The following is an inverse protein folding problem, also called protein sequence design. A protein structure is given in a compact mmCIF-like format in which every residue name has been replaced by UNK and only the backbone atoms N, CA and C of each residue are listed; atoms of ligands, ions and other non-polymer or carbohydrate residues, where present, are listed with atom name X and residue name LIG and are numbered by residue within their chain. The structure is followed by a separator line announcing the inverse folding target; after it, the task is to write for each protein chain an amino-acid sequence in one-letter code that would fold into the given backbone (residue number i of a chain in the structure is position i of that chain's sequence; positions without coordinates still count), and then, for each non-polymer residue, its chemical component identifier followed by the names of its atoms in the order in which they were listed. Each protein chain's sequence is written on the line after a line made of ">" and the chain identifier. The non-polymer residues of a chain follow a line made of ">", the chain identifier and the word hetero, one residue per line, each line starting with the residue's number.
data_IF_304659389923
#
_entry.id   IF_304659389923
#
_cell.length_a   1.000
_cell.length_b   1.000
_cell.length_c   1.000
_cell.angle_alpha   90.00
_cell.angle_beta   90.00
_cell.angle_gamma   90.00
#
_symmetry.space_group_name_H-M   'P 1'
#
loop_
_entity.id
_entity.type
_entity.pdbx_description
1 polymer ?
#
# COMPACT_ATOMS: atom_id res chain seq x y z
N UNK A 1 6.31 -9.64 29.60
CA UNK A 1 6.27 -10.37 28.64
C UNK A 1 7.18 -9.22 26.92
N UNK A 2 8.49 -9.29 26.99
CA UNK A 2 8.49 -8.14 26.16
C UNK A 2 7.57 -8.26 24.69
N UNK A 3 7.83 -9.49 24.23
CA UNK A 3 7.01 -9.34 22.64
C UNK A 3 5.31 -8.71 22.65
N UNK A 4 4.56 -8.37 24.01
CA UNK A 4 3.16 -8.55 23.82
C UNK A 4 3.14 -6.75 23.55
N UNK A 5 4.26 -5.95 23.64
CA UNK A 5 3.98 -4.48 22.91
C UNK A 5 3.69 -4.41 21.45
N UNK A 6 4.84 -5.79 20.85
CA UNK A 6 4.81 -5.71 19.22
C UNK A 6 3.18 -6.34 19.00
N UNK A 7 2.94 -7.24 20.05
CA UNK A 7 1.66 -8.08 19.25
C UNK A 7 0.08 -6.65 19.54
N UNK A 8 0.01 -5.73 20.57
CA UNK A 8 -0.95 -5.03 20.63
C UNK A 8 -0.40 -3.70 19.93
N UNK A 9 0.13 -3.64 19.37
CA UNK A 9 0.84 -2.61 18.46
C UNK A 9 0.19 -2.82 16.98
N UNK A 10 1.00 -4.09 16.30
CA UNK A 10 0.24 -4.97 15.05
C UNK A 10 -0.83 -5.32 15.22
N UNK A 11 -2.02 -5.63 16.25
CA UNK A 11 -3.08 -5.86 15.87
C UNK A 11 -3.78 -4.30 15.78
N UNK A 12 -3.61 -3.39 16.65
CA UNK A 12 -4.14 -2.34 16.64
C UNK A 12 -3.67 -1.73 14.93
N UNK A 13 -2.50 -1.71 14.79
CA UNK A 13 -2.00 -1.35 13.76
C UNK A 13 -3.09 -1.64 12.33
N UNK A 14 -3.35 -2.95 12.44
CA UNK A 14 -4.13 -3.38 11.66
C UNK A 14 -5.23 -3.60 11.29
N UNK A 15 -6.06 -3.44 12.46
CA UNK A 15 -7.20 -2.20 12.52
C UNK A 15 -7.22 -1.22 11.28
N UNK A 16 -6.36 -0.44 11.82
CA UNK A 16 -6.24 0.35 11.05
C UNK A 16 -5.84 1.03 10.08
N UNK A 17 -5.17 0.32 9.55
CA UNK A 17 -4.28 -0.10 7.83
C UNK A 17 -5.61 -1.03 7.29
N UNK A 18 -6.52 -2.17 7.45
CA UNK A 18 -7.12 -2.69 7.10
C UNK A 18 -8.19 -2.25 6.55
N UNK A 19 -8.69 -0.90 8.00
CA UNK A 19 -9.96 -0.05 7.35
C UNK A 19 -9.77 0.86 5.99
N UNK A 20 -8.51 0.67 5.59
CA UNK A 20 -8.76 1.59 4.34
C UNK A 20 -8.91 1.00 2.72
N UNK A 21 -9.33 -0.61 3.25
CA UNK A 21 -10.04 -1.58 2.61
C UNK A 21 -11.46 -0.68 1.78
N UNK A 22 -12.03 -0.55 3.02
CA UNK A 22 -13.42 -0.08 2.58
C UNK A 22 -13.48 1.61 2.09
N UNK A 23 -12.29 2.32 1.86
CA UNK A 23 -12.34 3.41 1.93
C UNK A 23 -11.87 3.45 0.39
N UNK A 24 -10.95 2.04 -0.11
CA UNK A 24 -10.56 2.27 -1.60
C UNK A 24 -11.93 1.75 -2.25
N UNK A 25 -13.03 0.83 -1.57
CA UNK A 25 -14.33 0.49 -2.45
C UNK A 25 -15.24 1.69 -2.74
N UNK A 26 -15.19 3.15 -2.16
CA UNK A 26 -15.98 3.52 -2.26
C UNK A 26 -15.57 4.36 -3.56
N UNK A 27 -13.73 3.97 -3.64
CA UNK A 27 -13.41 5.63 -4.88
C UNK A 27 -13.32 4.40 -5.98
N UNK A 28 -14.09 3.32 -6.00
CA UNK A 28 -14.00 2.19 -7.25
C UNK A 28 -15.62 2.47 -7.84
N UNK A 29 -16.04 3.45 -7.39
CA UNK A 29 -17.73 3.68 -7.62
C UNK A 29 -17.14 5.00 -8.58
N UNK A 30 -16.23 6.01 -8.39
CA UNK A 30 -15.94 7.19 -9.55
C UNK A 30 -15.18 6.03 -10.48
N UNK A 31 -14.56 5.27 -10.42
CA UNK A 31 -13.71 4.54 -11.60
C UNK A 31 -14.72 3.94 -12.33
N UNK A 32 -15.72 2.97 -12.22
CA UNK A 32 -16.49 2.60 -13.08
C UNK A 32 -17.24 3.27 -13.79
N UNK A 33 -17.54 4.77 -13.33
CA UNK A 33 -17.82 6.18 -13.95
C UNK A 33 -16.99 6.21 -15.35
N UNK A 34 -15.69 6.92 -14.63
CA UNK A 34 -14.80 7.16 -15.56
C UNK A 34 -14.15 6.03 -16.56
N UNK A 35 -14.32 4.54 -16.57
CA UNK A 35 -14.05 3.19 -17.30
C UNK A 35 -15.24 3.19 -18.27
N UNK A 36 -16.14 3.78 -17.80
CA UNK A 36 -17.15 3.84 -18.96
C UNK A 36 -17.60 4.82 -19.93
N UNK A 37 -17.34 5.93 -19.49
CA UNK A 37 -16.56 7.18 -19.95
C UNK A 37 -15.97 7.24 -21.56
N UNK A 38 -14.82 6.49 -20.70
CA UNK A 38 -13.69 5.84 -21.37
C UNK A 38 -13.87 5.13 -22.41
N UNK A 39 -14.54 3.87 -22.48
CA UNK A 39 -15.07 3.11 -23.27
C UNK A 39 -16.01 3.76 -24.55
N UNK A 40 -16.39 4.72 -24.07
CA UNK A 40 -17.65 5.51 -25.00
C UNK A 40 -16.52 6.32 -26.18
N UNK A 41 -15.68 7.14 -25.19
CA UNK A 41 -14.94 8.06 -26.45
C UNK A 41 -14.27 7.01 -27.22
N UNK A 42 -13.31 6.28 -26.62
CA UNK A 42 -12.76 5.04 -27.34
C UNK A 42 -13.24 4.81 -28.24
N UNK A 43 -14.64 3.97 -28.29
CA UNK A 43 -15.14 3.48 -29.32
C UNK A 43 -15.79 4.23 -30.16
N UNK A 44 -15.77 5.50 -29.75
CA UNK A 44 -16.31 6.96 -31.00
C UNK A 44 -14.72 6.82 -32.02
N UNK A 45 -14.03 6.95 -31.29
CA UNK A 45 -12.87 7.15 -32.21
C UNK A 45 -12.11 6.24 -33.01
N UNK A 46 -12.50 4.81 -32.38
CA UNK A 46 -11.95 3.66 -33.39
C UNK A 46 -13.45 3.54 -34.68
N UNK A 47 -14.43 3.68 -34.46
CA UNK A 47 -14.82 3.68 -35.13
C UNK A 47 -15.21 4.85 -36.46
N UNK A 48 -14.83 6.45 -36.03
CA UNK A 48 -14.44 7.13 -36.95
C UNK A 48 -13.33 7.04 -37.44
N UNK A 49 -12.36 6.40 -37.21
CA UNK A 49 -10.81 5.80 -38.00
C UNK A 49 -11.09 4.53 -38.84
N UNK A 50 -12.43 3.74 -38.53
CA UNK A 50 -12.54 2.41 -39.33
C UNK A 50 -13.57 2.88 -40.66
N UNK A 51 -14.21 4.02 -39.76
CA UNK A 51 -15.28 4.88 -41.26
C UNK A 51 -14.30 6.40 -41.85
N UNK A 52 -13.34 6.33 -42.49
CA UNK A 52 -12.60 7.45 -42.59
C UNK A 52 -13.08 8.74 -42.32
N UNK A 53 -13.16 9.10 -41.30
CA UNK A 53 -13.53 10.13 -40.13
C UNK A 53 -15.19 10.45 -40.84
N UNK A 54 -15.49 9.51 -41.19
CA UNK A 54 -17.46 9.89 -41.55
C UNK A 54 -18.39 9.54 -40.08
N UNK A 55 -19.32 10.44 -39.84
CA UNK A 55 -20.38 9.70 -38.74
C UNK A 55 -21.63 10.06 -39.24
N UNK A 56 -22.54 9.44 -39.37
CA UNK A 56 -23.82 9.39 -39.97
C UNK A 56 -24.19 10.17 -41.45
N UNK A 57 -22.55 9.19 -41.95
CA UNK A 57 -22.83 9.16 -43.15
C UNK A 57 -22.16 10.67 -43.89
N UNK A 58 -21.77 11.52 -43.15
CA UNK A 58 -21.34 12.84 -43.46
C UNK A 58 -19.74 13.17 -42.67
N UNK A 59 -18.95 13.12 -43.66
CA UNK A 59 -17.72 13.76 -43.38
C UNK A 59 -17.10 14.86 -42.46
N UNK A 60 -16.66 14.33 -40.91
CA UNK A 60 -16.45 15.34 -39.85
C UNK A 60 -15.27 16.43 -40.35
N UNK A 61 -15.03 17.60 -39.82
CA UNK A 61 -14.25 18.58 -39.99
C UNK A 61 -13.25 18.58 -39.49
N UNK A 62 -12.54 18.87 -39.87
CA UNK A 62 -11.13 18.89 -38.54
C UNK A 62 -11.34 18.98 -37.25
N UNK A 63 -11.87 20.08 -36.97
CA UNK A 63 -12.60 20.78 -35.79
C UNK A 63 -13.33 19.76 -34.77
N UNK A 64 -13.95 19.01 -35.48
CA UNK A 64 -14.92 17.88 -35.02
C UNK A 64 -13.75 16.34 -34.70
N UNK A 65 -12.79 16.32 -35.66
CA UNK A 65 -12.41 15.09 -35.40
C UNK A 65 -11.12 15.84 -34.12
N UNK A 66 -10.98 16.57 -34.22
CA UNK A 66 -9.78 17.21 -33.20
C UNK A 66 -10.35 16.98 -31.99
N UNK A 67 -11.74 17.76 -31.75
CA UNK A 67 -12.42 17.52 -30.18
C UNK A 67 -12.25 16.30 -30.05
N UNK A 68 -13.29 15.16 -30.86
CA UNK A 68 -13.08 13.93 -30.73
C UNK A 68 -12.23 13.15 -29.90
N UNK A 69 -10.80 13.56 -30.56
CA UNK A 69 -9.46 13.30 -29.65
C UNK A 69 -8.98 13.55 -28.44
N UNK A 70 -9.67 15.14 -28.47
CA UNK A 70 -9.41 15.76 -27.37
C UNK A 70 -10.45 15.00 -26.04
N UNK A 71 -11.67 14.79 -26.73
CA UNK A 71 -12.43 14.20 -25.49
C UNK A 71 -11.81 12.73 -24.99
N UNK A 72 -11.26 12.28 -26.42
CA UNK A 72 -10.36 10.57 -25.80
C UNK A 72 -9.56 10.53 -24.55
N UNK A 73 -8.77 11.79 -24.97
CA UNK A 73 -7.15 11.96 -24.36
C UNK A 73 -7.46 12.45 -22.90
N UNK A 74 -8.62 13.22 -23.00
CA UNK A 74 -9.05 13.49 -21.23
C UNK A 74 -9.73 12.45 -21.11
N UNK A 75 -11.03 11.78 -21.34
CA UNK A 75 -11.18 10.57 -20.50
C UNK A 75 -10.41 9.52 -20.06
N UNK A 76 -9.50 9.13 -20.97
CA UNK A 76 -8.31 8.31 -20.67
C UNK A 76 -7.70 8.88 -19.54
N UNK A 77 -7.10 10.14 -19.50
CA UNK A 77 -6.36 11.19 -18.58
C UNK A 77 -7.80 10.63 -16.93
N UNK A 78 -8.78 11.16 -16.98
CA UNK A 78 -9.31 10.96 -16.31
C UNK A 78 -9.26 9.66 -15.48
N UNK A 79 -9.45 8.44 -16.28
CA UNK A 79 -9.60 6.81 -16.05
C UNK A 79 -7.97 6.88 -15.01
N UNK A 80 -7.02 7.56 -15.63
CA UNK A 80 -6.17 6.92 -14.97
C UNK A 80 -5.23 7.78 -13.79
N UNK A 81 -5.94 8.67 -13.80
CA UNK A 81 -5.89 9.79 -12.49
C UNK A 81 -7.00 9.09 -11.13
N UNK A 82 -7.90 8.19 -11.25
CA UNK A 82 -8.50 7.75 -10.71
C UNK A 82 -7.90 6.68 -10.17
N UNK A 83 -7.39 5.63 -11.42
CA UNK A 83 -6.59 4.57 -10.79
C UNK A 83 -5.31 4.69 -10.05
N UNK A 84 -4.04 5.96 -10.58
CA UNK A 84 -3.21 6.18 -9.39
C UNK A 84 -3.84 6.47 -8.23
N UNK A 85 -5.33 6.95 -7.81
CA UNK A 85 -5.01 7.12 -6.32
C UNK A 85 -5.30 6.13 -6.10
N UNK A 86 -5.87 5.04 -6.25
CA UNK A 86 -6.57 3.76 -5.70
C UNK A 86 -5.17 3.18 -6.12
N UNK A 87 -4.32 3.02 -6.57
CA UNK A 87 -3.37 2.20 -6.36
C UNK A 87 -2.39 2.47 -5.19
N UNK A 88 -1.76 4.13 -5.09
CA UNK A 88 -1.35 4.81 -4.09
C UNK A 88 -1.80 4.15 -2.69
N UNK A 89 -2.98 4.01 -2.75
CA UNK A 89 -3.44 3.29 -1.32
C UNK A 89 -3.37 2.21 -1.13
N UNK A 90 -3.80 0.90 -2.08
CA UNK A 90 -3.55 -0.22 -2.23
C UNK A 90 -2.26 -0.68 -2.01
N UNK A 91 -1.42 -0.48 -2.73
CA UNK A 91 -0.53 -0.69 -3.02
C UNK A 91 1.08 -0.51 -2.14
N UNK A 92 0.48 1.21 -1.90
CA UNK A 92 1.10 1.45 -0.71
C UNK A 92 0.90 1.34 0.46
N UNK A 93 0.01 2.24 1.48
CA UNK A 93 0.14 2.28 2.68
C UNK A 93 -1.17 1.08 3.32
N UNK A 94 -2.19 0.33 2.70
CA UNK A 94 -2.97 -0.39 2.64
C UNK A 94 -1.93 -1.94 2.40
N UNK A 95 -1.03 -2.51 1.99
CA UNK A 95 -0.14 -3.24 1.66
C UNK A 95 0.62 -3.48 2.90
N UNK A 96 1.53 -2.86 2.62
CA UNK A 96 2.84 -2.18 3.97
C UNK A 96 2.15 -2.39 4.98
N UNK A 97 1.27 -1.37 5.22
CA UNK A 97 0.86 -1.27 6.85
C UNK A 97 0.36 -2.57 7.44
N UNK A 98 -0.76 -3.42 6.38
CA UNK A 98 -0.92 -5.13 6.77
C UNK A 98 0.26 -6.16 6.98
N UNK A 99 1.22 -6.00 6.08
CA UNK A 99 2.25 -6.60 5.93
C UNK A 99 2.92 -6.21 7.64
N UNK A 100 3.47 -4.76 7.87
CA UNK A 100 4.42 -4.94 9.12
C UNK A 100 3.86 -4.63 9.84
N UNK A 101 2.34 -4.53 10.32
CA UNK A 101 1.51 -5.34 11.15
C UNK A 101 1.29 -6.81 11.43
N UNK A 102 1.19 -7.86 10.66
CA UNK A 102 1.29 -9.19 10.70
C UNK A 102 3.16 -9.00 11.33
N UNK A 103 3.76 -8.66 10.73
CA UNK A 103 5.62 -8.48 10.95
C UNK A 103 5.49 -8.23 12.52
N UNK A 104 5.17 -7.36 13.24
CA UNK A 104 4.98 -7.00 14.71
C UNK A 104 4.17 -7.78 15.34
N UNK A 105 2.94 -8.84 14.77
CA UNK A 105 2.47 -10.06 15.53
C UNK A 105 3.24 -10.72 15.44
N UNK A 106 3.94 -11.49 14.73
CA UNK A 106 4.72 -12.39 14.58
C UNK A 106 6.22 -12.02 15.52
N UNK A 107 6.93 -11.18 14.90
CA UNK A 107 7.75 -10.49 15.77
C UNK A 107 7.76 -10.83 17.78
N UNK A 108 6.77 -10.23 17.70
CA UNK A 108 5.77 -10.18 19.15
C UNK A 108 5.94 -11.72 19.65
N UNK A 109 5.39 -12.56 19.10
CA UNK A 109 5.43 -14.21 19.41
C UNK A 109 6.95 -14.79 19.04
N UNK A 110 7.40 -14.70 18.44
CA UNK A 110 9.05 -15.03 18.22
C UNK A 110 9.99 -14.53 19.85
N UNK A 111 9.64 -13.28 19.97
CA UNK A 111 10.63 -12.81 21.06
C UNK A 111 10.15 -13.19 22.24
N UNK A 112 8.80 -14.19 22.42
CA UNK A 112 8.17 -15.03 23.29
C UNK A 112 9.30 -16.02 23.73
N UNK A 113 9.76 -16.19 22.29
CA UNK A 113 10.67 -17.85 22.50
C UNK A 113 11.92 -17.53 22.46
N UNK A 114 12.14 -16.57 22.43
CA UNK A 114 14.36 -16.49 22.82
C UNK A 114 14.30 -16.69 23.93
N UNK A 115 15.27 -17.23 24.29
CA UNK A 115 16.14 -17.56 25.37
C UNK A 115 17.51 -16.49 25.63
N UNK A 116 17.08 -15.14 25.01
CA UNK A 116 18.72 -14.33 24.69
C UNK A 116 18.09 -13.46 25.96
N UNK A 117 19.06 -12.12 26.05
CA UNK A 117 19.46 -11.62 27.15
C UNK A 117 17.53 -10.38 27.19
N UNK A 118 17.28 -9.55 28.11
CA UNK A 118 16.08 -8.77 28.27
C UNK A 118 16.43 -7.24 26.76
N UNK A 119 17.54 -6.78 26.94
CA UNK A 119 17.77 -6.05 26.26
C UNK A 119 17.63 -6.23 24.49
N UNK A 120 18.03 -6.98 24.10
CA UNK A 120 17.99 -7.61 22.85
C UNK A 120 16.92 -7.57 21.97
N UNK A 121 15.89 -8.27 23.10
CA UNK A 121 14.71 -8.34 22.44
C UNK A 121 13.57 -7.20 22.57
N UNK A 122 14.27 -6.22 23.93
CA UNK A 122 13.27 -4.73 23.70
C UNK A 122 14.01 -3.86 22.18
N UNK A 123 15.58 -4.17 21.83
CA UNK A 123 15.90 -3.56 21.10
C UNK A 123 15.22 -3.82 19.44
N UNK A 124 15.30 -5.29 19.74
CA UNK A 124 14.19 -6.08 18.01
C UNK A 124 12.77 -5.44 17.97
N UNK A 125 11.91 -5.31 19.20
CA UNK A 125 10.66 -4.81 19.32
C UNK A 125 10.56 -3.25 19.26
N UNK A 126 11.41 -2.75 19.86
CA UNK A 126 11.58 -0.90 19.21
C UNK A 126 11.84 -1.05 17.48
N UNK A 127 13.12 -2.00 16.84
CA UNK A 127 13.40 -1.39 15.54
C UNK A 127 12.18 -1.99 14.55
N UNK A 128 11.32 -2.92 15.48
CA UNK A 128 9.66 -3.24 14.04
C UNK A 128 9.14 -2.03 14.39
N UNK A 129 8.74 -2.04 15.25
CA UNK A 129 7.74 -0.69 15.93
C UNK A 129 8.21 0.88 15.55
N UNK A 130 9.74 1.34 15.48
CA UNK A 130 9.89 2.50 14.79
C UNK A 130 10.21 1.75 13.45
N UNK A 131 10.47 1.28 12.84
CA UNK A 131 10.77 0.75 11.16
C UNK A 131 9.06 0.80 10.74
N UNK A 132 8.11 0.55 11.22
CA UNK A 132 6.51 0.54 11.12
C UNK A 132 6.15 1.73 10.97
N UNK A 133 6.18 2.85 11.56
CA UNK A 133 5.68 3.80 12.19
C UNK A 133 6.74 4.66 11.06
N UNK A 134 8.01 4.57 10.41
CA UNK A 134 9.14 5.14 9.68
C UNK A 134 8.44 4.58 8.31
N UNK A 135 7.98 3.66 8.13
CA UNK A 135 7.69 3.19 6.70
C UNK A 135 6.16 3.33 6.20
N UNK A 136 5.76 1.96 6.50
CA UNK A 136 4.03 2.34 6.39
C UNK A 136 3.27 3.20 6.97
N UNK A 137 3.79 3.48 8.49
CA UNK A 137 2.78 4.76 8.63
C UNK A 137 3.06 6.01 8.23
N UNK A 138 4.59 6.12 7.38
CA UNK A 138 4.65 7.91 6.76
C UNK A 138 4.08 7.43 5.63
N UNK A 139 3.82 6.14 5.14
CA UNK A 139 2.83 6.15 3.64
C UNK A 139 1.41 6.49 4.23
N UNK A 140 1.09 5.63 5.18
CA UNK A 140 -0.39 6.13 5.50
C UNK A 140 -0.69 7.82 5.60
N UNK A 141 0.60 8.43 6.08
CA UNK A 141 0.26 10.41 6.12
C UNK A 141 -0.07 10.62 5.19
N UNK A 142 1.48 10.28 4.27
CA UNK A 142 1.24 10.74 2.89
C UNK A 142 0.19 10.60 1.78
N UNK A 143 -0.22 9.45 1.70
CA UNK A 143 -1.32 9.04 0.84
C UNK A 143 -2.95 9.46 1.34
N UNK A 144 -3.40 9.11 2.99
CA UNK A 144 -4.19 9.17 3.23
C UNK A 144 -4.53 10.41 3.75
N UNK A 145 -3.79 11.24 4.45
CA UNK A 145 -3.45 12.70 5.22
C UNK A 145 -3.41 13.67 4.65
N UNK A 146 -2.55 12.77 3.18
CA UNK A 146 -2.10 14.11 2.38
C UNK A 146 -0.57 15.28 3.00
N UNK A 147 -0.30 14.75 4.05
CA UNK A 147 0.71 15.28 4.80
C UNK A 147 2.29 15.32 4.01
N UNK A 148 2.63 15.92 3.39
CA UNK A 148 3.61 15.96 2.42
C UNK A 148 5.01 15.93 3.03
N UNK A 149 5.31 16.29 4.29
CA UNK A 149 6.36 16.48 4.74
C UNK A 149 6.81 14.66 5.59
N UNK A 150 5.50 13.86 5.25
CA UNK A 150 5.84 12.48 5.17
C UNK A 150 6.95 11.84 4.36
N UNK A 151 6.95 12.18 3.10
CA UNK A 151 7.37 11.90 2.20
C UNK A 151 8.99 12.20 2.06
N UNK A 152 9.19 13.45 2.74
CA UNK A 152 10.64 13.42 3.14
C UNK A 152 11.33 12.36 3.90
N UNK A 153 10.23 12.13 4.70
CA UNK A 153 11.24 11.25 5.53
C UNK A 153 11.15 9.55 5.27
N UNK A 154 10.64 9.63 4.24
CA UNK A 154 9.88 8.19 3.61
C UNK A 154 11.39 7.82 2.64
N UNK A 155 11.26 9.13 2.00
CA UNK A 155 12.37 9.15 0.51
C UNK A 155 13.88 8.63 1.51
N UNK A 156 14.13 8.65 2.79
CA UNK A 156 15.27 8.94 2.85
C UNK A 156 15.64 7.48 3.10
N UNK A 157 14.63 5.94 3.57
CA UNK A 157 15.05 4.99 3.57
C UNK A 157 14.80 4.48 5.01
N UNK A 158 14.94 5.52 5.73
CA UNK A 158 14.95 5.20 7.27
C UNK A 158 13.86 3.78 8.31
N UNK A 159 12.96 3.84 7.38
CA UNK A 159 11.48 2.57 7.97
C UNK A 159 11.95 1.54 7.25
N UNK A 160 12.33 1.26 6.20
CA UNK A 160 13.21 0.15 5.62
C UNK A 160 14.32 -0.11 6.28
N UNK A 161 15.14 0.48 6.84
CA UNK A 161 16.69 0.09 7.06
C UNK A 161 15.99 -0.50 8.63
N UNK A 162 15.55 0.22 9.57
CA UNK A 162 14.74 -0.23 10.74
C UNK A 162 14.41 -1.60 11.11
N UNK A 163 13.56 -1.87 10.07
CA UNK A 163 12.78 -3.13 9.69
C UNK A 163 13.97 -4.24 9.68
N UNK A 164 14.57 -3.81 8.40
CA UNK A 164 16.06 -4.85 8.05
C UNK A 164 16.80 -4.81 9.08
N UNK A 165 17.36 -3.83 9.95
CA UNK A 165 17.99 -3.89 11.23
C UNK A 165 17.69 -5.40 12.03
N UNK A 166 15.95 -4.92 12.59
CA UNK A 166 15.60 -5.71 12.99
C UNK A 166 15.29 -7.09 12.63
N UNK A 167 15.16 -7.48 11.61
CA UNK A 167 15.02 -8.62 11.31
C UNK A 167 16.49 -9.64 11.39
N UNK A 168 17.88 -9.10 11.18
CA UNK A 168 19.30 -9.12 10.93
C UNK A 168 19.07 -9.62 12.59
N UNK A 169 18.95 -8.85 13.49
CA UNK A 169 19.09 -9.16 15.05
C UNK A 169 18.33 -9.95 15.65
N UNK A 170 16.82 -9.97 14.97
CA UNK A 170 15.91 -11.23 15.57
C UNK A 170 17.02 -12.40 15.10
N UNK A 171 17.39 -12.74 13.70
CA UNK A 171 17.53 -13.99 12.69
C UNK A 171 18.67 -14.21 14.06
N UNK A 172 19.74 -13.72 14.38
CA UNK A 172 20.89 -13.70 14.99
C UNK A 172 20.56 -14.24 16.37
N UNK A 173 19.52 -13.50 16.58
CA UNK A 173 19.41 -14.13 18.52
C UNK A 173 18.57 -15.44 18.46
N UNK A 174 17.89 -15.30 17.67
CA UNK A 174 16.93 -17.03 17.24
C UNK A 174 18.42 -17.89 17.04
N UNK A 175 19.17 -17.58 16.02
CA UNK A 175 20.39 -18.53 15.88
C UNK A 175 20.94 -19.06 17.37
N UNK A 176 21.35 -17.90 18.47
CA UNK A 176 21.77 -18.15 19.57
C UNK A 176 21.12 -18.84 20.63
N UNK A 177 19.72 -18.84 20.59
CA UNK A 177 18.87 -19.00 21.74
C UNK A 177 17.65 -18.93 21.79
N UNK A 178 16.89 -19.87 20.39
CA UNK A 178 16.03 -20.42 20.02
C UNK A 178 15.43 -21.27 21.16
N UNK A 179 14.45 -21.50 21.92
CA UNK A 179 14.44 -21.59 23.19
C UNK A 179 12.94 -23.01 22.58
N UNK A 180 13.00 -24.30 22.34
CA UNK A 180 12.37 -25.41 21.97
C UNK A 180 11.30 -25.64 22.45
N UNK A 181 9.91 -25.54 22.53
CA UNK A 181 8.93 -25.49 23.07
C UNK A 181 8.39 -26.79 23.81
N UNK A 182 8.16 -26.51 25.11
CA UNK A 182 8.50 -27.57 26.03
C UNK A 182 7.41 -28.78 25.42
N UNK A 183 8.37 -30.10 25.18
CA UNK A 183 7.64 -31.63 24.59
C UNK A 183 7.60 -31.66 26.05
N UNK A 184 6.12 -31.37 26.70
CA UNK A 184 5.73 -32.21 27.72
C UNK A 184 4.78 -33.36 27.35
N UNK A 185 5.74 -34.61 26.98
CA UNK A 185 4.94 -35.99 27.31
C UNK A 185 5.86 -36.56 28.04
N UNK A 186 5.12 -36.61 29.66
CA UNK A 186 5.34 -37.59 30.50
C UNK A 186 4.81 -37.43 31.68
#
# INVERSE_FOLDING_TARGET
>A
MIGKKNIVFGFFYLVLTAALGPVMVDMYKDYGAASGEKQTAVSRIQLLKQNDFEEDLEPLNGEQIAKANVDTILSLNKLMHIESSIDRIKGGAHAHGNLESLLNIVTGLVIGFLAVAVWLKQLISWLFIIGTIMHSGMLYLSTVFELTWANTLLETGIGPIFILAGLLVAGIAAAIGFKEPATSIS
#
